data_IF_805297511821
#
_entry.id   IF_805297511821
#
_cell.length_a   1.000
_cell.length_b   1.000
_cell.length_c   1.000
_cell.angle_alpha   90.00
_cell.angle_beta   90.00
_cell.angle_gamma   90.00
#
_symmetry.space_group_name_H-M   'P 1'
#
loop_
_entity.id
_entity.type
_entity.pdbx_description
1 polymer ?
#
# COMPACT_ATOMS: atom_id res chain seq x y z
N UNK A 1 -4.46 13.08 9.26
CA UNK A 1 -2.81 13.02 9.00
C UNK A 1 -2.47 15.02 8.74
N UNK A 2 -1.16 15.26 9.42
CA UNK A 2 -0.78 16.25 9.06
C UNK A 2 -0.09 17.13 10.16
N UNK A 3 0.32 18.08 10.19
CA UNK A 3 1.06 19.20 11.10
C UNK A 3 -0.34 19.75 12.34
N UNK A 4 -0.13 19.35 13.20
CA UNK A 4 -1.20 19.82 14.70
C UNK A 4 -1.28 21.63 14.40
N UNK A 5 -2.63 22.11 14.46
CA UNK A 5 -2.70 23.48 14.71
C UNK A 5 -2.46 24.38 13.54
N UNK A 6 -1.75 24.10 12.15
CA UNK A 6 -1.48 24.26 10.77
C UNK A 6 -2.73 25.08 10.36
N UNK A 7 -3.78 23.89 10.36
CA UNK A 7 -5.03 24.61 9.87
C UNK A 7 -5.55 25.63 10.75
N UNK A 8 -6.06 25.40 11.70
CA UNK A 8 -6.26 27.12 12.66
C UNK A 8 -5.46 28.16 12.11
N UNK A 9 -3.90 27.95 12.08
CA UNK A 9 -3.18 29.35 11.92
C UNK A 9 -3.48 29.97 10.12
N UNK A 10 -3.29 28.60 8.91
CA UNK A 10 -3.38 29.33 7.79
C UNK A 10 -4.86 30.22 7.72
N UNK A 11 -5.79 29.35 8.10
CA UNK A 11 -7.49 29.93 8.33
C UNK A 11 -7.38 30.91 9.08
N UNK A 12 -6.81 31.34 9.63
CA UNK A 12 -7.04 33.05 10.56
C UNK A 12 -5.68 33.57 9.51
N UNK A 13 -5.06 33.23 8.42
CA UNK A 13 -4.91 34.09 7.43
C UNK A 13 -4.96 34.17 6.36
N UNK A 14 -6.33 33.53 5.82
CA UNK A 14 -6.66 32.54 4.54
C UNK A 14 -8.49 33.32 4.84
N UNK A 15 -8.96 33.57 3.25
CA UNK A 15 -10.06 34.75 3.08
C UNK A 15 -10.90 32.93 3.45
N UNK A 16 -11.75 32.76 4.51
CA UNK A 16 -12.86 31.70 4.36
C UNK A 16 -13.64 32.27 3.77
N UNK A 17 -14.19 31.05 3.22
CA UNK A 17 -15.81 31.10 2.44
C UNK A 17 -15.40 31.84 0.59
N UNK A 18 -14.68 31.16 0.00
CA UNK A 18 -14.53 31.58 -1.79
C UNK A 18 -15.77 30.25 -2.15
N UNK A 19 -17.24 31.09 -2.62
CA UNK A 19 -18.04 30.31 -3.55
C UNK A 19 -17.10 28.99 -4.43
N UNK A 20 -17.64 28.20 -4.90
CA UNK A 20 -17.54 27.22 -6.09
C UNK A 20 -17.28 28.33 -7.38
N UNK A 21 -18.21 28.80 -7.41
CA UNK A 21 -18.00 29.84 -8.56
C UNK A 21 -16.60 30.55 -8.74
N UNK A 22 -16.17 30.85 -7.58
CA UNK A 22 -14.96 31.63 -8.13
C UNK A 22 -14.27 30.99 -8.01
N UNK A 23 -13.53 30.04 -8.43
CA UNK A 23 -12.58 28.64 -9.26
C UNK A 23 -13.80 28.43 -10.53
N UNK A 24 -14.57 29.06 -10.98
CA UNK A 24 -15.56 28.70 -12.59
C UNK A 24 -14.19 28.82 -13.13
N UNK A 25 -13.67 27.72 -14.63
CA UNK A 25 -13.07 27.87 -16.02
C UNK A 25 -11.53 27.19 -15.40
N UNK A 26 -11.55 26.49 -14.39
CA UNK A 26 -9.91 26.57 -13.43
C UNK A 26 -9.79 25.31 -13.92
N UNK A 27 -8.83 24.45 -13.71
CA UNK A 27 -8.05 23.39 -13.67
C UNK A 27 -7.60 23.13 -12.19
N UNK A 28 -8.24 22.05 -11.43
CA UNK A 28 -8.59 21.99 -10.15
C UNK A 28 -7.49 20.21 -9.78
N UNK A 29 -6.68 20.58 -9.21
CA UNK A 29 -6.03 18.90 -8.53
C UNK A 29 -6.78 18.44 -7.38
N UNK A 30 -7.22 17.38 -7.26
CA UNK A 30 -7.99 16.62 -5.91
C UNK A 30 -7.21 15.87 -5.45
N UNK A 31 -7.08 15.60 -4.00
CA UNK A 31 -6.84 14.73 -3.10
C UNK A 31 -7.92 13.88 -3.06
N UNK A 32 -7.95 12.79 -4.37
CA UNK A 32 -8.63 11.72 -3.98
C UNK A 32 -8.40 10.78 -2.66
N UNK A 33 -7.64 10.41 -2.15
CA UNK A 33 -7.67 9.70 -0.88
C UNK A 33 -8.52 10.41 0.16
N UNK A 34 -8.33 11.51 0.30
CA UNK A 34 -9.30 12.29 1.34
C UNK A 34 -10.89 12.24 0.85
N UNK A 35 -10.74 12.11 -0.63
CA UNK A 35 -12.32 12.04 -0.74
C UNK A 35 -13.12 10.86 -0.79
N UNK A 36 -12.14 9.30 -1.02
CA UNK A 36 -12.36 8.32 -1.32
C UNK A 36 -12.68 7.86 0.69
N UNK A 37 -11.78 8.10 1.58
CA UNK A 37 -11.90 8.52 3.02
C UNK A 37 -13.32 8.59 3.29
N UNK A 38 -13.81 9.90 3.20
CA UNK A 38 -15.05 10.61 3.65
C UNK A 38 -15.88 9.66 2.89
N UNK A 39 -16.08 9.04 1.42
CA UNK A 39 -17.01 8.65 1.07
C UNK A 39 -17.30 6.84 1.67
N UNK A 40 -16.34 6.71 2.14
CA UNK A 40 -16.25 5.18 3.09
C UNK A 40 -17.02 5.08 4.29
N UNK A 41 -16.58 6.47 4.98
CA UNK A 41 -18.01 6.67 6.13
C UNK A 41 -19.05 6.47 6.08
N UNK A 42 -19.70 6.47 4.63
CA UNK A 42 -21.21 6.14 4.96
C UNK A 42 -21.68 4.97 4.65
N UNK A 43 -20.91 4.06 4.42
CA UNK A 43 -20.62 2.76 4.21
C UNK A 43 -19.60 1.63 4.86
N UNK A 44 -19.43 2.43 6.35
CA UNK A 44 -18.51 2.31 7.47
C UNK A 44 -18.56 0.41 7.50
N UNK A 45 -19.46 0.30 8.06
CA UNK A 45 -19.71 -1.09 8.31
C UNK A 45 -19.23 -2.32 6.96
N UNK A 46 -19.74 -1.45 5.58
CA UNK A 46 -19.46 -2.77 4.73
C UNK A 46 -17.89 -3.04 4.21
N UNK A 47 -17.38 -1.78 4.18
CA UNK A 47 -16.12 -0.93 4.20
C UNK A 47 -14.94 -2.07 5.27
N UNK A 48 -15.41 -1.98 6.10
CA UNK A 48 -14.78 -2.94 7.28
C UNK A 48 -15.04 -4.33 7.09
N UNK A 49 -16.33 -5.18 6.92
CA UNK A 49 -16.46 -6.29 6.89
C UNK A 49 -16.18 -6.82 5.57
N UNK A 50 -16.03 -6.07 4.56
CA UNK A 50 -15.97 -6.57 3.17
C UNK A 50 -14.37 -5.70 2.75
N UNK A 51 -13.22 -6.31 3.25
CA UNK A 51 -12.39 -5.37 2.37
C UNK A 51 -11.87 -5.62 1.04
N UNK A 52 -12.26 -6.83 0.54
CA UNK A 52 -11.96 -7.09 -1.15
C UNK A 52 -12.41 -6.46 -2.07
N UNK A 53 -13.67 -5.73 -1.48
CA UNK A 53 -15.07 -5.28 -2.49
C UNK A 53 -14.50 -4.40 -2.42
N UNK A 54 -14.85 -3.42 -4.18
CA UNK A 54 -15.27 -2.30 -4.37
C UNK A 54 -16.37 -1.81 -3.44
N UNK A 55 -16.77 -0.56 -3.39
CA UNK A 55 -18.23 -0.13 -2.88
C UNK A 55 -18.72 1.12 -3.72
N UNK A 56 -19.84 1.12 -4.49
CA UNK A 56 -20.70 1.64 -5.23
C UNK A 56 -20.78 2.59 -4.68
N UNK A 57 -21.45 2.49 -3.45
CA UNK A 57 -21.46 3.92 -2.39
C UNK A 57 -20.30 4.88 -2.90
N UNK A 58 -18.65 4.23 -2.10
CA UNK A 58 -17.90 5.21 -2.31
C UNK A 58 -17.65 5.93 -3.92
N UNK A 59 -17.91 5.07 -5.10
CA UNK A 59 -17.61 5.81 -6.05
C UNK A 59 -18.48 6.95 -6.44
N UNK A 60 -19.95 6.44 -6.21
CA UNK A 60 -21.29 6.94 -6.79
C UNK A 60 -20.99 8.74 -5.24
N UNK A 61 -20.03 8.30 -4.47
CA UNK A 61 -20.09 9.43 -3.56
C UNK A 61 -19.17 10.57 -4.45
N UNK A 62 -17.55 9.72 -4.83
CA UNK A 62 -16.57 10.76 -4.89
C UNK A 62 -17.76 11.16 -6.80
N UNK A 63 -18.06 10.36 -7.28
CA UNK A 63 -18.58 10.77 -8.62
C UNK A 63 -19.46 12.16 -9.04
N UNK A 64 -20.31 11.89 -7.54
CA UNK A 64 -21.20 13.32 -7.48
C UNK A 64 -20.72 15.09 -6.89
N UNK A 65 -19.34 14.71 -6.75
CA UNK A 65 -18.46 15.85 -6.47
C UNK A 65 -18.13 16.31 -7.90
N UNK A 66 -17.01 15.37 -8.41
CA UNK A 66 -16.82 15.45 -9.86
C UNK A 66 -18.04 16.05 -10.69
N UNK A 67 -18.75 15.61 -10.32
CA UNK A 67 -19.98 16.08 -11.55
C UNK A 67 -20.38 17.30 -11.18
N UNK A 68 -20.48 18.41 -10.04
CA UNK A 68 -20.61 19.17 -8.84
C UNK A 68 -20.09 20.18 -9.69
N UNK A 69 -18.37 19.43 -9.47
CA UNK A 69 -17.31 21.15 -10.11
C UNK A 69 -17.64 20.90 -11.71
N UNK A 70 -17.64 19.87 -12.77
CA UNK A 70 -18.26 19.49 -14.09
C UNK A 70 -19.30 21.32 -14.05
N UNK A 71 -20.19 20.64 -13.75
CA UNK A 71 -21.84 21.91 -13.26
C UNK A 71 -20.93 23.22 -13.00
N UNK A 72 -20.07 23.08 -12.70
CA UNK A 72 -19.54 24.66 -12.21
C UNK A 72 -18.32 25.14 -13.35
N UNK A 73 -18.34 24.28 -14.57
CA UNK A 73 -17.10 24.43 -16.19
C UNK A 73 -15.52 24.29 -14.74
N UNK A 74 -15.43 23.66 -14.12
CA UNK A 74 -14.56 23.03 -13.12
C UNK A 74 -13.73 22.11 -13.84
N UNK A 75 -12.31 21.89 -14.53
CA UNK A 75 -12.42 20.46 -15.25
C UNK A 75 -10.72 20.00 -14.10
N UNK A 76 -11.52 19.02 -13.40
CA UNK A 76 -11.03 18.05 -12.46
C UNK A 76 -9.67 17.23 -13.08
N UNK A 77 -8.53 17.12 -11.96
CA UNK A 77 -7.49 16.47 -12.11
C UNK A 77 -7.43 15.38 -10.91
N UNK A 78 -7.98 14.17 -10.97
CA UNK A 78 -8.00 13.04 -9.93
C UNK A 78 -6.80 12.66 -9.72
N UNK A 79 -6.00 12.69 -8.54
CA UNK A 79 -4.62 12.56 -7.56
C UNK A 79 -5.08 11.42 -6.58
N UNK A 80 -4.40 10.27 -7.11
CA UNK A 80 -4.11 9.05 -5.88
C UNK A 80 -2.91 8.99 -5.29
N UNK A 81 -2.55 8.27 -4.16
CA UNK A 81 -1.39 8.09 -3.68
C UNK A 81 -1.05 6.70 -4.36
N UNK A 82 0.35 6.46 -4.43
CA UNK A 82 0.99 5.42 -5.29
C UNK A 82 1.41 4.59 -3.96
N UNK A 83 2.54 4.02 -4.07
CA UNK A 83 3.30 3.35 -3.23
C UNK A 83 3.50 4.18 -1.71
N UNK A 84 3.68 2.68 -0.59
CA UNK A 84 3.90 3.69 0.76
C UNK A 84 5.06 3.88 1.38
N UNK A 85 5.27 5.16 1.84
CA UNK A 85 7.06 5.70 1.99
C UNK A 85 7.71 5.11 3.12
N UNK A 86 8.61 5.05 3.15
CA UNK A 86 9.76 3.95 3.83
C UNK A 86 9.78 4.78 5.50
N UNK A 87 10.11 6.21 4.88
CA UNK A 87 9.82 7.07 6.03
C UNK A 87 8.10 7.12 7.09
N UNK A 88 7.27 6.55 6.33
CA UNK A 88 5.64 6.25 7.40
C UNK A 88 5.60 5.10 7.85
N UNK A 89 6.60 3.98 7.43
CA UNK A 89 6.34 2.69 8.03
C UNK A 89 5.53 2.86 9.54
N UNK A 90 6.26 3.49 10.72
CA UNK A 90 6.15 3.10 12.08
C UNK A 90 5.16 3.46 12.18
N UNK A 91 4.21 5.07 11.58
CA UNK A 91 2.99 5.31 11.52
C UNK A 91 1.98 4.91 11.11
N UNK A 92 2.66 4.22 9.69
CA UNK A 92 1.16 3.47 8.82
C UNK A 92 0.97 1.73 10.10
N UNK A 93 2.20 1.35 10.64
CA UNK A 93 2.05 -0.12 11.78
C UNK A 93 1.11 0.49 12.94
N UNK A 94 1.46 1.91 13.88
CA UNK A 94 0.30 2.11 14.52
C UNK A 94 -0.78 2.25 14.17
N UNK A 95 -1.28 2.96 12.84
CA UNK A 95 -3.00 3.20 12.35
C UNK A 95 -2.79 1.58 12.01
N UNK A 96 -2.81 0.96 11.61
CA UNK A 96 -2.93 -0.63 11.29
C UNK A 96 -3.14 -1.18 12.71
N UNK A 97 -2.62 -1.20 13.35
CA UNK A 97 -2.95 -2.17 14.82
C UNK A 97 -4.04 -0.95 15.23
N UNK A 98 -3.82 0.05 15.30
CA UNK A 98 -5.40 0.94 16.10
C UNK A 98 -6.64 0.32 15.30
N UNK A 99 -6.53 0.07 13.79
CA UNK A 99 -7.86 -0.20 12.88
C UNK A 99 -8.17 -1.40 13.54
N UNK A 100 -7.41 -2.47 13.26
CA UNK A 100 -7.71 -4.04 13.64
C UNK A 100 -8.39 -3.84 15.26
N UNK A 101 -7.71 -3.27 16.54
CA UNK A 101 -8.14 -3.13 17.24
C UNK A 101 -9.97 -2.71 17.20
N UNK A 102 -10.30 -1.65 16.56
CA UNK A 102 -11.75 -1.26 16.21
C UNK A 102 -12.34 -1.86 15.54
N UNK A 103 -11.49 -2.65 14.59
CA UNK A 103 -12.50 -3.65 14.19
C UNK A 103 -12.68 -4.83 15.09
N UNK A 104 -12.32 -5.44 15.91
CA UNK A 104 -12.72 -6.68 17.22
C UNK A 104 -13.72 -5.61 17.42
N UNK A 105 -13.60 -4.61 18.21
CA UNK A 105 -14.48 -3.77 19.33
C UNK A 105 -15.56 -3.64 18.50
N UNK A 106 -15.75 -3.38 17.12
CA UNK A 106 -16.91 -3.04 16.61
C UNK A 106 -17.64 -4.75 16.68
N UNK A 107 -16.83 -5.77 15.77
CA UNK A 107 -17.22 -6.84 15.69
C UNK A 107 -18.57 -7.28 16.90
N UNK A 108 -17.71 -7.38 18.29
CA UNK A 108 -18.02 -7.39 19.62
C UNK A 108 -19.70 -6.74 19.98
N UNK A 109 -19.24 -5.54 20.20
CA UNK A 109 -20.33 -4.54 20.20
C UNK A 109 -21.34 -5.40 19.06
N UNK A 110 -21.08 -5.10 17.83
CA UNK A 110 -22.34 -5.82 16.72
C UNK A 110 -22.96 -7.17 17.15
N UNK A 111 -22.31 -7.91 17.61
CA UNK A 111 -22.74 -9.31 18.56
C UNK A 111 -23.49 -9.16 19.76
N UNK A 112 -23.04 -8.41 20.29
CA UNK A 112 -23.77 -7.66 21.64
C UNK A 112 -25.24 -7.13 21.47
N UNK A 113 -25.37 -6.64 20.15
CA UNK A 113 -26.50 -5.65 19.84
C UNK A 113 -26.05 -3.96 20.55
N UNK A 114 -25.33 -3.91 20.57
CA UNK A 114 -24.56 -2.45 21.04
C UNK A 114 -24.03 -1.78 19.48
N UNK A 115 -24.23 -0.54 19.79
CA UNK A 115 -23.57 0.51 18.49
C UNK A 115 -22.49 0.46 18.30
N UNK A 116 -22.15 -0.12 17.32
CA UNK A 116 -20.90 0.00 16.23
C UNK A 116 -20.60 0.49 15.56
N UNK A 117 -21.16 1.51 14.86
CA UNK A 117 -21.05 2.41 14.23
C UNK A 117 -19.45 3.13 14.24
N UNK A 118 -19.06 3.98 15.69
CA UNK A 118 -18.15 4.45 15.83
C UNK A 118 -16.67 4.18 15.78
N UNK A 119 -16.71 2.88 16.23
CA UNK A 119 -15.92 1.54 15.67
C UNK A 119 -15.35 1.27 14.57
N UNK A 120 -16.52 0.73 14.14
CA UNK A 120 -16.59 0.89 12.56
C UNK A 120 -15.77 1.88 11.82
N UNK A 121 -16.21 3.02 11.87
CA UNK A 121 -15.60 4.47 11.60
C UNK A 121 -14.07 4.60 11.58
N UNK A 122 -13.30 4.29 12.84
CA UNK A 122 -12.23 4.07 13.28
C UNK A 122 -11.69 2.56 12.46
N UNK A 123 -12.13 1.97 12.27
CA UNK A 123 -11.72 1.11 11.81
C UNK A 123 -11.55 0.58 9.68
N UNK A 124 -12.22 1.63 9.72
CA UNK A 124 -11.48 2.01 7.97
C UNK A 124 -10.33 2.01 7.59
N UNK A 125 -10.18 0.65 6.96
CA UNK A 125 -9.17 0.84 5.85
C UNK A 125 -9.34 0.89 4.36
N UNK A 126 -8.57 2.14 3.65
CA UNK A 126 -9.53 1.78 2.17
C UNK A 126 -8.13 0.69 1.83
N UNK A 127 -9.02 -0.64 0.64
CA UNK A 127 -8.13 -0.93 -0.16
C UNK A 127 -8.18 -1.24 -1.22
N UNK A 128 -6.77 -1.68 -1.65
CA UNK A 128 -6.41 -1.64 -3.06
C UNK A 128 -8.03 -1.59 -4.09
N UNK A 129 -8.84 -2.69 -3.82
CA UNK A 129 -10.21 -2.52 -4.71
C UNK A 129 -11.05 -1.68 -4.48
N UNK A 130 -10.81 -1.10 -3.62
CA UNK A 130 -11.55 0.25 -3.24
C UNK A 130 -11.20 1.63 -4.11
N UNK A 131 -9.61 2.02 -4.12
CA UNK A 131 -9.21 2.85 -4.40
C UNK A 131 -9.46 2.36 -6.47
N UNK A 132 -9.10 1.05 -6.89
CA UNK A 132 -9.11 0.66 -8.17
C UNK A 132 -10.81 1.37 -8.82
N UNK A 133 -11.33 0.81 -7.65
CA UNK A 133 -12.89 0.73 -8.51
C UNK A 133 -13.31 2.83 -8.49
N UNK A 134 -12.74 3.43 -7.64
CA UNK A 134 -13.05 4.94 -7.85
C UNK A 134 -12.01 5.05 -9.14
N UNK A 135 -10.64 4.96 -8.83
CA UNK A 135 -9.79 5.16 -10.81
C UNK A 135 -10.81 4.94 -11.55
N UNK A 136 -11.44 2.95 -12.02
CA UNK A 136 -12.06 2.83 -13.00
C UNK A 136 -13.14 3.72 -13.00
N UNK A 137 -13.87 4.27 -12.23
CA UNK A 137 -15.21 5.20 -12.56
C UNK A 137 -14.69 6.42 -12.47
N UNK A 138 -13.42 7.12 -12.48
CA UNK A 138 -13.32 8.35 -12.96
C UNK A 138 -12.75 7.90 -14.48
N UNK A 139 -11.94 7.18 -14.46
CA UNK A 139 -11.17 6.87 -16.26
C UNK A 139 -12.69 6.65 -17.13
N UNK A 140 -13.73 5.74 -16.44
CA UNK A 140 -14.80 5.63 -17.64
C UNK A 140 -15.74 6.81 -17.50
N UNK A 141 -16.00 7.79 -17.00
CA UNK A 141 -16.42 9.05 -17.31
C UNK A 141 -15.16 9.96 -17.73
N UNK A 142 -14.34 9.50 -18.39
CA UNK A 142 -13.47 10.71 -19.18
C UNK A 142 -12.63 11.55 -18.61
N UNK A 143 -12.74 11.39 -16.53
CA UNK A 143 -11.37 12.31 -15.95
C UNK A 143 -10.06 11.99 -16.03
N UNK A 144 -9.16 12.85 -15.70
CA UNK A 144 -8.09 12.84 -15.97
C UNK A 144 -7.65 12.13 -14.60
N UNK A 145 -6.77 10.72 -14.71
CA UNK A 145 -6.43 9.95 -13.39
C UNK A 145 -4.89 10.00 -13.23
N UNK A 146 -4.25 10.45 -12.01
CA UNK A 146 -2.75 10.32 -11.69
C UNK A 146 -2.55 9.83 -10.71
N UNK A 147 -1.49 8.76 -10.95
CA UNK A 147 -1.19 8.27 -9.66
C UNK A 147 -0.02 8.38 -9.44
N UNK A 148 0.12 9.32 -7.84
CA UNK A 148 1.74 9.63 -7.40
C UNK A 148 2.91 8.46 -7.54
N UNK A 149 3.88 8.61 -7.62
CA UNK A 149 4.79 7.85 -7.38
C UNK A 149 4.64 7.11 -6.06
N UNK A 150 4.41 7.95 -5.15
CA UNK A 150 3.78 7.88 -3.59
C UNK A 150 3.02 8.96 -2.54
N UNK A 151 3.18 9.90 -2.53
CA UNK A 151 2.00 10.41 -1.90
C UNK A 151 1.25 11.41 -2.55
N UNK A 152 0.38 11.38 -2.48
CA UNK A 152 -0.42 12.77 -3.36
C UNK A 152 -0.54 13.86 -3.07
N UNK A 153 0.04 14.13 -1.53
CA UNK A 153 0.40 15.25 -1.41
C UNK A 153 1.66 16.05 -1.98
N UNK A 154 2.18 15.24 -2.25
CA UNK A 154 3.95 15.78 -2.84
C UNK A 154 3.68 15.99 -4.34
N UNK A 155 2.37 14.96 -4.90
CA UNK A 155 1.96 15.12 -6.44
C UNK A 155 1.55 16.50 -6.47
N UNK A 156 0.54 16.91 -5.44
CA UNK A 156 -0.71 17.84 -5.62
C UNK A 156 0.31 19.36 -5.41
N UNK A 157 1.23 19.10 -4.35
CA UNK A 157 2.14 20.32 -4.12
C UNK A 157 2.96 20.52 -5.56
N UNK A 158 3.38 19.76 -6.43
CA UNK A 158 4.20 19.97 -7.66
C UNK A 158 3.66 20.21 -8.77
N UNK A 159 2.12 19.83 -9.03
CA UNK A 159 1.58 20.16 -9.61
C UNK A 159 1.20 21.85 -9.69
N UNK A 160 0.95 22.11 -8.79
CA UNK A 160 0.63 23.70 -8.33
C UNK A 160 1.45 24.35 -8.79
N UNK A 161 2.36 24.22 -8.03
CA UNK A 161 4.15 24.97 -8.05
C UNK A 161 4.45 24.99 -9.24
N UNK A 162 4.53 24.30 -10.51
CA UNK A 162 4.68 24.07 -11.92
C UNK A 162 3.95 24.53 -12.59
N UNK A 163 2.52 25.38 -11.92
CA UNK A 163 1.18 26.40 -12.60
C UNK A 163 0.77 24.48 -13.94
N UNK A 164 0.61 23.83 -13.28
CA UNK A 164 -0.35 22.56 -13.86
C UNK A 164 -1.47 22.46 -13.70
N UNK A 165 -1.75 23.40 -12.52
CA UNK A 165 -3.17 23.50 -11.92
C UNK A 165 -3.51 24.65 -11.52
N UNK A 166 -4.50 25.38 -11.38
CA UNK A 166 -4.93 26.97 -11.03
C UNK A 166 -5.22 26.64 -9.41
N UNK A 167 -5.80 25.24 -8.95
CA UNK A 167 -5.79 25.11 -7.51
C UNK A 167 -5.71 23.52 -7.13
N UNK A 168 -5.60 23.05 -5.30
CA UNK A 168 -5.81 21.75 -5.31
C UNK A 168 -6.75 22.25 -4.27
N UNK A 169 -7.69 20.99 -4.28
CA UNK A 169 -8.37 20.66 -3.05
C UNK A 169 -8.33 19.52 -2.52
N UNK A 170 -8.26 18.96 -1.06
CA UNK A 170 -7.58 18.75 -0.03
C UNK A 170 -8.16 18.61 1.31
N UNK A 171 -8.63 17.46 1.59
CA UNK A 171 -9.03 17.33 3.06
C UNK A 171 -8.46 17.85 4.28
N UNK A 172 -8.84 18.94 4.49
CA UNK A 172 -8.58 19.94 6.08
C UNK A 172 -9.85 21.02 5.21
N UNK A 173 -10.96 21.03 4.66
CA UNK A 173 -12.24 21.93 4.97
C UNK A 173 -13.30 21.30 4.96
N UNK A 174 -13.89 21.47 6.35
CA UNK A 174 -15.08 20.76 6.91
C UNK A 174 -16.17 21.54 5.93
N UNK A 175 -17.17 21.12 5.06
CA UNK A 175 -18.39 21.07 4.59
C UNK A 175 -18.06 21.97 3.18
N UNK A 176 -19.03 21.54 2.14
CA UNK A 176 -19.20 21.68 1.13
C UNK A 176 -19.57 23.22 0.94
N UNK A 177 -19.11 23.84 1.76
CA UNK A 177 -20.07 25.32 2.27
C UNK A 177 -18.42 26.05 1.93
N UNK A 178 -17.06 25.82 2.39
CA UNK A 178 -15.71 25.78 2.39
C UNK A 178 -15.13 25.37 1.60
N UNK A 179 -14.60 26.51 0.40
CA UNK A 179 -14.06 26.24 -0.98
C UNK A 179 -12.55 26.90 0.11
N UNK A 180 -11.51 26.02 0.86
CA UNK A 180 -10.19 26.83 0.55
C UNK A 180 -9.53 26.53 -0.71
N UNK A 181 -9.68 27.47 -1.79
CA UNK A 181 -9.07 28.03 -2.50
C UNK A 181 -7.87 27.88 -1.93
N UNK A 182 -6.89 27.36 -1.80
CA UNK A 182 -5.32 27.80 -1.87
C UNK A 182 -4.88 28.31 -3.01
N UNK A 183 -4.91 29.97 -3.00
CA UNK A 183 -4.54 30.94 -3.94
C UNK A 183 -2.77 30.73 -3.38
N UNK A 184 -1.98 30.41 -3.42
CA UNK A 184 -0.39 29.92 -2.33
C UNK A 184 -0.06 31.90 -2.76
N UNK A 185 -0.54 32.44 -4.08
CA UNK A 185 -0.41 33.88 -4.07
C UNK A 185 -1.04 34.97 -3.02
N UNK A 186 -2.30 34.40 -2.67
CA UNK A 186 -3.38 35.52 -1.32
C UNK A 186 -2.30 35.21 0.23
N UNK A 187 -1.30 34.42 0.10
CA UNK A 187 -0.59 34.72 1.56
C UNK A 187 0.37 35.98 1.26
N UNK A 188 0.15 36.42 2.54
CA UNK A 188 1.13 38.29 2.54
C UNK A 188 2.28 37.44 2.11
N UNK A 189 2.92 38.13 1.28
CA UNK A 189 4.40 38.45 0.36
C UNK A 189 5.25 37.86 0.85
N UNK A 190 5.45 38.16 2.27
CA UNK A 190 6.83 37.75 3.33
C UNK A 190 6.78 36.33 3.61
N UNK A 191 5.19 35.74 3.78
CA UNK A 191 5.26 34.62 3.94
C UNK A 191 5.23 33.72 3.15
N UNK A 192 5.05 33.67 1.73
CA UNK A 192 4.97 32.88 0.74
C UNK A 192 6.51 33.09 0.22
N UNK A 193 7.20 34.10 0.59
CA UNK A 193 8.55 34.27 -0.06
C UNK A 193 9.37 32.92 1.47
N UNK A 194 8.99 32.68 2.86
CA UNK A 194 9.30 32.27 3.53
C UNK A 194 8.55 30.29 3.16
N UNK A 195 7.71 30.50 3.15
CA UNK A 195 7.00 29.24 2.47
C UNK A 195 7.82 28.58 1.20
N UNK A 196 8.09 29.18 0.21
CA UNK A 196 8.78 29.21 -0.79
C UNK A 196 10.18 28.64 -0.70
N UNK A 197 10.94 29.57 0.22
CA UNK A 197 12.48 29.53 0.47
C UNK A 197 12.31 27.81 1.26
N UNK A 198 11.54 27.68 2.29
CA UNK A 198 11.69 26.51 3.26
C UNK A 198 11.15 25.75 2.09
N UNK A 199 10.55 25.44 1.22
CA UNK A 199 9.63 23.97 0.64
C UNK A 199 11.02 23.75 -0.63
N UNK A 200 11.28 24.88 -1.17
CA UNK A 200 12.75 25.11 -1.84
C UNK A 200 14.07 23.72 -0.97
N UNK A 201 14.99 25.04 0.46
CA UNK A 201 14.89 23.83 1.03
C UNK A 201 15.30 22.60 1.26
N UNK A 202 13.43 21.99 1.62
CA UNK A 202 13.01 20.92 2.31
C UNK A 202 12.74 19.69 0.87
N UNK A 203 12.78 20.64 -0.33
CA UNK A 203 13.23 19.51 -1.59
C UNK A 203 14.40 19.19 -2.06
N UNK A 204 14.86 20.09 -1.19
CA UNK A 204 16.39 20.24 -1.90
C UNK A 204 17.00 18.91 -0.74
N UNK A 205 16.62 19.28 0.44
CA UNK A 205 17.12 18.14 1.53
C UNK A 205 16.60 16.96 1.21
N UNK A 206 14.70 16.64 0.77
CA UNK A 206 14.27 15.31 0.40
C UNK A 206 15.53 14.52 -0.86
N UNK A 207 15.63 15.20 -1.74
CA UNK A 207 16.49 15.45 -3.26
C UNK A 207 17.37 14.44 -2.22
N UNK A 208 18.65 14.92 -1.40
CA UNK A 208 19.30 14.49 -1.03
C UNK A 208 19.33 12.96 -0.38
N UNK A 209 18.34 13.41 0.38
CA UNK A 209 18.05 12.26 1.55
C UNK A 209 17.84 10.74 0.28
N UNK A 210 17.14 11.31 -0.84
CA UNK A 210 16.59 10.27 -1.77
C UNK A 210 17.77 9.72 -2.69
N UNK A 211 18.83 10.65 -3.09
CA UNK A 211 19.83 10.31 -3.64
C UNK A 211 20.66 9.64 -2.68
N UNK A 212 20.41 9.42 -1.35
CA UNK A 212 21.71 8.80 -0.37
C UNK A 212 20.67 6.99 -0.03
N UNK A 213 19.26 6.81 -0.01
CA UNK A 213 18.53 5.97 -0.15
C UNK A 213 18.50 5.23 -1.26
N UNK A 214 18.96 5.90 -2.55
CA UNK A 214 19.43 5.10 -3.57
C UNK A 214 20.98 4.46 -3.83
N UNK A 215 21.70 4.98 -3.33
CA UNK A 215 22.78 4.88 -3.21
C UNK A 215 23.24 3.58 -2.02
N UNK A 216 22.53 3.63 -1.19
CA UNK A 216 22.27 2.72 -0.30
C UNK A 216 21.39 1.08 -0.56
N UNK A 217 20.45 1.58 -1.70
CA UNK A 217 19.45 0.23 -1.85
C UNK A 217 20.67 -0.59 -2.76
N UNK A 218 21.61 0.44 -3.72
CA UNK A 218 22.57 -0.13 -5.11
C UNK A 218 23.91 -1.19 -4.04
N UNK A 219 24.20 -0.47 -3.00
CA UNK A 219 24.88 -1.03 -2.06
C UNK A 219 24.67 -2.50 -1.58
N UNK A 220 23.18 -2.26 -1.00
CA UNK A 220 22.52 -3.82 -0.55
C UNK A 220 22.11 -4.68 -1.68
N UNK A 221 21.63 -4.02 -2.90
CA UNK A 221 21.99 -4.97 -3.75
C UNK A 221 22.92 -5.74 -4.51
N UNK A 222 24.33 -5.13 -4.12
CA UNK A 222 25.51 -5.79 -4.12
C UNK A 222 25.93 -6.49 -3.20
N UNK A 223 25.55 -6.08 -2.12
CA UNK A 223 25.72 -7.18 -0.79
C UNK A 223 25.07 -8.37 -1.01
N UNK A 224 24.17 -8.14 -1.48
CA UNK A 224 22.37 -9.18 -1.68
C UNK A 224 23.20 -10.51 -2.85
N UNK A 225 23.76 -9.73 -4.06
CA UNK A 225 24.37 -10.29 -4.94
C UNK A 225 25.63 -10.87 -4.64
N UNK A 226 26.82 -10.44 -4.02
CA UNK A 226 27.85 -11.40 -3.35
C UNK A 226 27.31 -12.16 -1.97
N UNK A 227 26.55 -11.91 -1.67
CA UNK A 227 26.02 -13.38 -0.63
C UNK A 227 25.16 -14.21 -1.21
N UNK A 228 24.69 -14.18 -2.51
CA UNK A 228 24.37 -15.23 -3.31
C UNK A 228 25.15 -16.01 -3.99
N UNK A 229 26.06 -14.83 -4.42
CA UNK A 229 27.16 -15.81 -5.01
C UNK A 229 28.40 -16.37 -4.62
N UNK A 230 28.41 -16.34 -3.22
CA UNK A 230 29.51 -17.04 -1.99
C UNK A 230 28.36 -18.01 -1.48
N UNK A 231 27.21 -18.07 -1.60
CA UNK A 231 26.94 -19.28 -1.01
C UNK A 231 25.90 -20.56 -1.57
N UNK A 232 25.81 -20.01 -2.83
CA UNK A 232 25.29 -20.84 -3.87
C UNK A 232 26.11 -22.17 -4.64
N UNK A 233 27.36 -21.90 -4.83
CA UNK A 233 28.51 -22.84 -4.83
C UNK A 233 28.60 -23.70 -4.38
N UNK A 234 29.32 -23.16 -2.79
CA UNK A 234 29.56 -24.19 -1.78
C UNK A 234 28.17 -25.40 -1.08
N UNK A 235 26.86 -24.64 -1.44
CA UNK A 235 26.02 -25.51 -1.30
C UNK A 235 25.39 -26.68 -2.03
N UNK A 236 25.60 -25.94 -3.41
CA UNK A 236 25.20 -27.39 -4.66
C UNK A 236 26.61 -28.36 -4.92
N UNK A 237 27.70 -27.51 -4.09
CA UNK A 237 28.47 -29.15 -4.05
C UNK A 237 28.74 -30.02 -2.94
N UNK A 238 27.97 -29.28 -1.87
CA UNK A 238 27.81 -30.28 -0.82
C UNK A 238 26.54 -31.38 -1.06
N UNK A 239 25.45 -30.62 -1.97
CA UNK A 239 24.62 -31.49 -2.12
C UNK A 239 24.45 -32.50 -3.19
N UNK A 240 25.58 -32.37 -3.73
CA UNK A 240 25.89 -33.06 -5.24
C UNK A 240 26.68 -34.44 -4.28
N UNK A 241 27.27 -34.01 -3.38
CA UNK A 241 28.01 -34.94 -2.28
C UNK A 241 27.20 -35.77 -1.40
N UNK A 242 26.36 -35.01 -1.17
CA UNK A 242 25.22 -35.89 -0.09
C UNK A 242 24.35 -37.09 -0.63
N UNK A 243 23.90 -36.58 -2.34
CA UNK A 243 23.04 -37.46 -3.51
C UNK A 243 23.78 -38.46 -3.74
N UNK A 244 25.59 -38.55 -3.76
CA UNK A 244 26.32 -39.32 -4.40
C UNK A 244 26.49 -40.54 -3.23
N UNK A 245 26.13 -39.80 -1.82
CA UNK A 245 26.31 -40.79 -1.06
C UNK A 245 24.90 -41.82 -0.47
N UNK A 246 24.30 -40.81 -0.74
CA UNK A 246 22.66 -41.45 -0.95
C UNK A 246 22.29 -42.29 -1.71
N UNK A 247 22.98 -41.99 -3.28
CA UNK A 247 22.65 -43.18 -4.31
C UNK A 247 23.76 -44.41 -3.72
N UNK A 248 24.68 -44.09 -3.43
CA UNK A 248 25.47 -45.79 -2.77
C UNK A 248 24.96 -46.56 -1.85
N UNK A 249 24.39 -45.77 -0.93
CA UNK A 249 24.11 -46.70 0.76
C UNK A 249 22.56 -46.73 0.11
N UNK A 250 21.68 -46.34 -0.70
CA UNK A 250 20.52 -47.00 -1.43
C UNK A 250 20.98 -48.59 -2.44
N UNK A 251 22.04 -48.45 -3.18
CA UNK A 251 22.60 -49.45 -3.93
C UNK A 251 23.24 -50.34 -3.10
N UNK A 252 23.83 -50.12 -2.08
CA UNK A 252 24.02 -50.89 -1.04
C UNK A 252 22.57 -51.53 -0.58
N UNK A 253 22.01 -51.26 -0.27
CA UNK A 253 20.93 -51.73 0.31
C UNK A 253 20.08 -52.70 -0.80
N UNK A 254 19.94 -52.59 -1.54
CA UNK A 254 19.56 -53.32 -2.59
C UNK A 254 20.59 -54.34 -2.82
N UNK A 255 21.31 -54.78 -3.02
CA UNK A 255 22.46 -55.54 -3.52
C UNK A 255 22.63 -56.49 -2.29
N UNK A 256 22.76 -56.07 -0.89
CA UNK A 256 22.19 -57.18 0.21
C UNK A 256 20.61 -57.33 0.14
N UNK A 257 19.98 -56.87 -0.07
CA UNK A 257 18.56 -57.44 -0.35
C UNK A 257 18.67 -58.70 -1.68
N UNK A 258 19.37 -58.59 -2.87
CA UNK A 258 19.73 -59.10 -3.56
C UNK A 258 20.23 -60.29 -3.28
N UNK A 259 21.55 -60.32 -2.66
CA UNK A 259 22.27 -61.45 -2.01
C UNK A 259 21.36 -62.22 -1.06
N UNK A 260 20.53 -61.99 -0.67
CA UNK A 260 19.96 -62.76 0.68
C UNK A 260 18.65 -63.02 0.00
N UNK A 261 18.15 -62.67 -1.18
CA UNK A 261 17.10 -63.69 -1.49
C UNK A 261 17.92 -64.85 -2.91
N UNK A 262 19.10 -64.48 -3.28
CA UNK A 262 19.57 -65.37 -3.93
C UNK A 262 20.52 -66.60 -2.71
N UNK A 263 20.57 -66.37 -1.65
CA UNK A 263 20.62 -67.58 -0.66
C UNK A 263 19.72 -67.86 -0.16
N UNK A 264 18.74 -67.19 -0.05
CA UNK A 264 17.50 -68.37 0.30
C UNK A 264 17.11 -68.79 -1.04
N UNK A 265 17.24 -68.37 -1.88
CA UNK A 265 16.66 -69.43 -3.25
C UNK A 265 17.53 -70.75 -3.15
N UNK A 266 19.13 -70.41 -2.70
CA UNK A 266 19.90 -71.82 -2.85
C UNK A 266 19.73 -72.70 -1.63
N UNK A 267 18.88 -72.09 -0.38
CA UNK A 267 18.85 -72.88 0.60
C UNK A 267 17.59 -73.74 0.43
N UNK A 268 16.30 -73.40 -0.56
CA UNK A 268 15.49 -73.94 -0.64
C UNK A 268 15.70 -75.27 -1.58
N UNK A 269 16.95 -75.25 -2.44
CA UNK A 269 17.04 -76.02 -3.20
C UNK A 269 17.99 -77.10 -2.06
N UNK A 270 18.32 -77.05 -1.28
CA UNK A 270 18.95 -78.33 0.09
C UNK A 270 17.47 -78.95 0.01
N UNK A 271 18.21 -80.43 0.76
CA UNK A 271 17.03 -81.02 1.04
C UNK A 271 16.35 -80.78 2.22
N UNK A 272 15.32 -80.98 2.97
CA UNK A 272 14.74 -80.39 3.71
C UNK A 272 15.52 -80.25 4.90
N UNK A 273 15.74 -81.29 5.29
CA UNK A 273 16.35 -81.59 6.40
C UNK A 273 17.67 -80.90 6.90
N UNK A 274 18.54 -80.36 5.82
CA UNK A 274 19.52 -79.50 6.10
C UNK A 274 19.09 -77.79 5.35
N UNK A 275 17.88 -77.46 5.15
CA UNK A 275 17.69 -76.23 5.14
C UNK A 275 17.72 -75.51 6.39
N UNK A 276 18.49 -74.29 6.24
CA UNK A 276 18.69 -73.25 7.58
C UNK A 276 17.44 -71.95 7.43
N UNK A 277 16.90 -71.44 8.25
CA UNK A 277 16.15 -70.35 8.42
C UNK A 277 16.70 -69.23 7.51
N UNK A 278 15.28 -69.18 7.01
CA UNK A 278 15.32 -68.11 5.83
C UNK A 278 15.62 -66.67 6.25
N UNK A 279 16.57 -65.96 5.54
CA UNK A 279 17.23 -64.72 6.36
C UNK A 279 16.48 -63.55 6.05
N UNK A 280 15.97 -62.44 6.84
CA UNK A 280 14.76 -62.12 6.49
C UNK A 280 15.47 -60.21 6.62
N UNK A 281 15.66 -59.55 5.34
CA UNK A 281 15.87 -57.86 5.51
C UNK A 281 14.37 -57.19 5.37
#
# INVERSE_FOLDING_TARGET
>A
MGISGLYDFITACVSKNKSISAIRGQVVAIDMPCWVHRGAVQDAQNVVMYPEKSSEKINAFCLKRLELLEKHNITPICVFDGEKLPSKKATNDQRRARREENRQRAITALKNGESAWNYFIQAIRISPAITQGVKNMCKEKGYMVITAPYEADAQLAWLSREKRVDAVITGKVLDFQTFASYNLTAICSEISVFLDTSAAEIATKQTGIQKQIGQFDQSMAKIDENIEKQNMSKFCSELNKLETMKNRTEGLSKNLHDLASSINSINQKLPEEKRLPPLKF
#
